data_IF_899787463587
#
_entry.id   IF_899787463587
#
_cell.length_a   1.000
_cell.length_b   1.000
_cell.length_c   1.000
_cell.angle_alpha   90.00
_cell.angle_beta   90.00
_cell.angle_gamma   90.00
#
_symmetry.space_group_name_H-M   'P 1'
#
loop_
_entity.id
_entity.type
_entity.pdbx_description
1 polymer ?
2 non-polymer ?
3 water ?
#
# COMPACT_ATOMS: atom_id res chain seq x y z
N UNK A 1 2.85 -38.69 4.17
CA UNK A 1 3.05 -37.39 4.76
C UNK A 1 3.04 -36.26 3.76
N UNK A 2 1.92 -35.73 3.29
CA UNK A 2 1.96 -34.54 2.37
C UNK A 2 1.47 -33.23 3.05
N UNK A 3 0.50 -33.37 3.96
CA UNK A 3 -0.11 -32.22 4.64
C UNK A 3 -0.57 -31.12 3.70
N UNK A 4 -0.47 -29.88 4.18
CA UNK A 4 -0.96 -28.71 3.42
C UNK A 4 -0.16 -28.41 2.15
N UNK A 5 1.03 -29.02 2.03
CA UNK A 5 1.94 -28.75 0.91
C UNK A 5 1.24 -29.05 -0.42
N UNK A 6 0.43 -30.10 -0.41
CA UNK A 6 -0.20 -30.54 -1.60
C UNK A 6 -0.98 -29.40 -2.24
N UNK A 7 -1.84 -28.74 -1.48
CA UNK A 7 -2.80 -27.77 -2.01
C UNK A 7 -2.19 -26.40 -2.33
N UNK A 8 -0.94 -26.19 -1.90
CA UNK A 8 -0.27 -24.91 -2.04
C UNK A 8 0.12 -24.72 -3.53
N UNK A 9 -0.31 -23.60 -4.15
CA UNK A 9 0.03 -23.43 -5.57
C UNK A 9 1.49 -23.09 -5.84
N UNK A 10 1.89 -23.27 -7.10
CA UNK A 10 3.20 -22.89 -7.59
C UNK A 10 3.38 -21.39 -7.43
N UNK A 11 4.40 -20.99 -6.69
CA UNK A 11 4.66 -19.57 -6.56
C UNK A 11 6.12 -19.27 -6.80
N UNK A 12 6.42 -17.99 -6.93
CA UNK A 12 7.79 -17.55 -7.06
C UNK A 12 7.95 -16.27 -6.26
N UNK A 13 9.17 -16.01 -5.79
CA UNK A 13 9.44 -14.78 -5.01
C UNK A 13 10.38 -13.88 -5.77
N UNK A 14 9.91 -12.67 -6.02
CA UNK A 14 10.68 -11.66 -6.75
C UNK A 14 11.21 -10.66 -5.74
N UNK A 15 12.54 -10.67 -5.50
CA UNK A 15 13.14 -9.92 -4.40
C UNK A 15 14.20 -8.94 -4.87
N UNK A 16 14.39 -7.89 -4.06
CA UNK A 16 15.37 -6.87 -4.41
C UNK A 16 15.89 -6.19 -3.15
N UNK A 17 17.13 -5.72 -3.19
CA UNK A 17 17.74 -4.94 -2.11
C UNK A 17 18.51 -3.73 -2.68
N UNK A 18 18.35 -2.57 -2.05
CA UNK A 18 19.11 -1.37 -2.44
C UNK A 18 19.45 -0.59 -1.19
N UNK A 19 20.48 0.27 -1.30
CA UNK A 19 20.85 1.18 -0.21
C UNK A 19 21.37 2.50 -0.74
N UNK A 20 21.24 3.52 0.07
CA UNK A 20 22.00 4.72 -0.14
C UNK A 20 22.74 5.05 1.14
N UNK A 21 23.16 6.30 1.30
CA UNK A 21 23.91 6.68 2.47
C UNK A 21 23.02 6.88 3.71
N UNK A 22 21.70 6.95 3.51
CA UNK A 22 20.72 7.28 4.57
C UNK A 22 19.83 6.10 4.98
N UNK A 23 19.70 5.11 4.12
CA UNK A 23 18.82 3.97 4.42
C UNK A 23 19.17 2.74 3.59
N UNK A 24 18.61 1.59 3.98
CA UNK A 24 18.71 0.36 3.19
C UNK A 24 17.31 -0.19 3.07
N UNK A 25 17.01 -0.81 1.92
CA UNK A 25 15.69 -1.39 1.74
C UNK A 25 15.79 -2.77 1.13
N UNK A 26 14.78 -3.58 1.40
CA UNK A 26 14.60 -4.84 0.71
C UNK A 26 13.12 -5.02 0.50
N UNK A 27 12.79 -5.71 -0.58
CA UNK A 27 11.41 -6.04 -0.86
C UNK A 27 11.29 -7.44 -1.43
N UNK A 28 10.11 -8.05 -1.27
CA UNK A 28 9.82 -9.28 -1.99
C UNK A 28 8.35 -9.24 -2.36
N UNK A 29 8.05 -9.84 -3.50
CA UNK A 29 6.66 -10.05 -3.84
C UNK A 29 6.54 -11.47 -4.35
N UNK A 30 5.51 -12.13 -3.86
CA UNK A 30 5.25 -13.52 -4.18
C UNK A 30 4.03 -13.48 -5.10
N UNK A 31 4.06 -14.27 -6.16
CA UNK A 31 2.93 -14.37 -7.08
C UNK A 31 2.72 -15.87 -7.35
N UNK A 32 1.46 -16.28 -7.48
CA UNK A 32 1.12 -17.65 -7.92
C UNK A 32 1.28 -17.77 -9.43
N UNK A 33 1.63 -18.97 -9.89
CA UNK A 33 1.85 -19.22 -11.32
C UNK A 33 0.62 -19.09 -12.22
N UNK A 34 -0.56 -19.49 -11.73
CA UNK A 34 -1.73 -19.40 -12.62
C UNK A 34 -2.81 -18.40 -12.22
N UNK A 35 -2.72 -17.85 -11.00
CA UNK A 35 -3.61 -16.74 -10.64
C UNK A 35 -2.90 -15.40 -10.83
N UNK A 36 -3.64 -14.44 -11.38
CA UNK A 36 -3.10 -13.14 -11.74
C UNK A 36 -2.52 -12.41 -10.54
N UNK A 37 -1.49 -11.60 -10.82
CA UNK A 37 -0.96 -10.65 -9.89
C UNK A 37 -2.12 -9.79 -9.42
N UNK A 38 -2.01 -9.28 -8.20
CA UNK A 38 -2.96 -8.32 -7.71
C UNK A 38 -2.18 -7.14 -7.17
N UNK A 39 -0.96 -7.38 -6.70
CA UNK A 39 -0.17 -6.33 -6.04
C UNK A 39 0.82 -5.60 -6.95
N UNK A 40 1.17 -4.38 -6.56
CA UNK A 40 2.36 -3.71 -7.11
C UNK A 40 3.03 -2.94 -6.00
N UNK A 41 4.23 -2.46 -6.25
CA UNK A 41 4.85 -1.60 -5.25
C UNK A 41 5.81 -0.60 -5.86
N UNK A 42 6.24 0.37 -5.05
CA UNK A 42 7.35 1.26 -5.40
C UNK A 42 8.41 1.23 -4.32
N UNK A 43 9.66 1.40 -4.77
CA UNK A 43 10.82 1.54 -3.88
C UNK A 43 11.72 2.49 -4.62
N UNK A 44 11.67 3.78 -4.27
CA UNK A 44 12.41 4.77 -5.00
C UNK A 44 13.26 5.52 -3.99
N UNK A 45 14.53 5.13 -3.90
CA UNK A 45 15.46 5.74 -2.95
C UNK A 45 15.79 7.19 -3.30
N UNK A 46 15.95 7.45 -4.61
CA UNK A 46 16.26 8.77 -5.15
C UNK A 46 15.00 9.42 -5.71
N UNK A 47 13.96 9.55 -4.91
CA UNK A 47 12.74 10.12 -5.42
C UNK A 47 12.84 11.59 -5.74
N UNK A 48 13.41 12.35 -4.80
CA UNK A 48 13.70 13.77 -4.99
C UNK A 48 14.92 14.13 -4.13
N UNK A 49 15.31 15.39 -4.12
CA UNK A 49 16.39 15.86 -3.23
C UNK A 49 16.02 15.57 -1.77
N UNK A 50 16.83 14.77 -1.07
CA UNK A 50 16.60 14.37 0.35
C UNK A 50 15.33 13.54 0.57
N UNK A 51 14.71 13.07 -0.52
CA UNK A 51 13.40 12.38 -0.45
C UNK A 51 13.45 10.93 -0.98
N UNK A 52 12.75 10.03 -0.30
CA UNK A 52 12.56 8.64 -0.80
C UNK A 52 11.10 8.29 -0.78
N UNK A 53 10.69 7.32 -1.61
CA UNK A 53 9.27 7.01 -1.77
C UNK A 53 9.09 5.50 -1.80
N UNK A 54 8.18 5.00 -0.94
CA UNK A 54 7.87 3.56 -0.88
C UNK A 54 6.38 3.37 -0.85
N UNK A 55 5.90 2.29 -1.47
CA UNK A 55 4.44 2.11 -1.54
C UNK A 55 4.08 0.69 -1.83
N UNK A 56 2.91 0.30 -1.32
CA UNK A 56 2.31 -1.01 -1.66
C UNK A 56 0.86 -0.80 -2.13
N UNK A 57 0.52 -1.38 -3.27
CA UNK A 57 -0.82 -1.29 -3.88
C UNK A 57 -1.39 -2.68 -4.03
N UNK A 58 -2.67 -2.82 -3.76
CA UNK A 58 -3.22 -4.14 -3.71
C UNK A 58 -4.54 -4.14 -4.46
N UNK A 59 -4.52 -4.72 -5.67
CA UNK A 59 -5.72 -4.73 -6.52
C UNK A 59 -6.97 -5.51 -6.09
N UNK A 60 -6.86 -6.45 -5.12
CA UNK A 60 -8.01 -7.19 -4.64
C UNK A 60 -8.79 -7.79 -5.80
N UNK A 61 -8.05 -8.46 -6.67
CA UNK A 61 -8.63 -8.95 -7.94
C UNK A 61 -7.71 -8.48 -9.04
N UNK A 62 -8.23 -7.74 -10.00
CA UNK A 62 -7.44 -7.28 -11.15
C UNK A 62 -6.21 -6.47 -10.79
N UNK A 63 -5.16 -6.57 -11.60
CA UNK A 63 -3.93 -5.84 -11.26
C UNK A 63 -3.78 -4.47 -11.86
N UNK A 64 -4.62 -4.06 -12.82
CA UNK A 64 -4.29 -2.89 -13.64
C UNK A 64 -4.19 -1.59 -12.87
N UNK A 65 -5.08 -1.36 -11.91
CA UNK A 65 -4.98 -0.05 -11.18
C UNK A 65 -3.78 -0.06 -10.25
N UNK A 66 -3.55 -1.20 -9.59
CA UNK A 66 -2.30 -1.36 -8.81
C UNK A 66 -1.05 -1.05 -9.64
N UNK A 67 -0.95 -1.71 -10.78
CA UNK A 67 0.17 -1.50 -11.69
C UNK A 67 0.23 0.00 -12.07
N UNK A 68 -0.91 0.58 -12.47
CA UNK A 68 -0.92 1.95 -12.97
C UNK A 68 -0.42 2.92 -11.87
N UNK A 69 -0.83 2.67 -10.61
CA UNK A 69 -0.32 3.43 -9.48
C UNK A 69 1.20 3.36 -9.39
N UNK A 70 1.76 2.16 -9.47
CA UNK A 70 3.23 2.03 -9.37
C UNK A 70 3.95 2.77 -10.52
N UNK A 71 3.31 2.82 -11.69
CA UNK A 71 3.85 3.46 -12.93
C UNK A 71 3.73 4.99 -12.95
N UNK A 72 2.65 5.54 -12.36
CA UNK A 72 2.33 6.96 -12.48
C UNK A 72 2.11 7.78 -11.19
N UNK A 73 1.79 7.12 -10.08
CA UNK A 73 1.44 7.86 -8.86
C UNK A 73 2.62 8.67 -8.31
N UNK A 74 3.84 8.05 -8.21
CA UNK A 74 4.99 8.84 -7.66
C UNK A 74 5.24 10.09 -8.48
N UNK A 75 5.23 9.94 -9.82
CA UNK A 75 5.46 11.13 -10.65
C UNK A 75 4.29 12.14 -10.54
N UNK A 76 3.05 11.68 -10.39
CA UNK A 76 1.92 12.61 -10.20
C UNK A 76 2.08 13.40 -8.91
N UNK A 77 2.60 12.74 -7.86
CA UNK A 77 2.71 13.41 -6.57
C UNK A 77 3.57 14.67 -6.68
N UNK A 78 4.64 14.61 -7.45
CA UNK A 78 5.56 15.74 -7.64
C UNK A 78 4.92 16.96 -8.33
N UNK A 79 3.80 16.74 -9.00
CA UNK A 79 3.14 17.81 -9.75
C UNK A 79 2.11 18.60 -8.95
N UNK A 80 1.69 18.11 -7.77
CA UNK A 80 0.60 18.75 -7.05
C UNK A 80 1.14 20.03 -6.39
N UNK A 81 0.27 21.04 -6.25
CA UNK A 81 0.68 22.36 -5.79
C UNK A 81 1.40 22.32 -4.42
N UNK A 82 0.84 21.56 -3.48
CA UNK A 82 1.34 21.53 -2.11
C UNK A 82 2.70 20.85 -2.02
N UNK A 83 3.03 20.06 -3.04
CA UNK A 83 4.30 19.31 -3.02
C UNK A 83 5.50 20.27 -3.14
N UNK A 84 5.47 21.20 -4.11
CA UNK A 84 6.55 22.20 -4.27
C UNK A 84 6.65 23.15 -3.10
N UNK A 85 5.59 23.20 -2.30
CA UNK A 85 5.47 24.11 -1.16
C UNK A 85 5.92 23.39 0.12
N UNK A 86 6.22 22.11 -0.05
CA UNK A 86 6.65 21.24 1.05
C UNK A 86 5.61 21.08 2.16
N UNK A 87 4.32 21.17 1.79
CA UNK A 87 3.26 20.80 2.70
C UNK A 87 2.86 19.37 2.36
N UNK A 88 3.58 18.40 2.95
CA UNK A 88 3.49 17.00 2.48
C UNK A 88 2.22 16.27 2.83
N UNK A 89 1.59 16.62 3.95
CA UNK A 89 0.32 15.98 4.30
C UNK A 89 -0.76 16.41 3.27
N UNK A 90 -0.84 17.72 3.04
CA UNK A 90 -1.75 18.23 2.00
C UNK A 90 -1.43 17.67 0.62
N UNK A 91 -0.14 17.62 0.26
CA UNK A 91 0.29 17.07 -1.04
C UNK A 91 -0.16 15.59 -1.21
N UNK A 92 -0.01 14.79 -0.15
CA UNK A 92 -0.38 13.39 -0.27
C UNK A 92 -1.90 13.27 -0.51
N UNK A 93 -2.69 14.09 0.18
CA UNK A 93 -4.15 14.05 0.04
C UNK A 93 -4.50 14.47 -1.39
N UNK A 94 -3.92 15.61 -1.82
CA UNK A 94 -4.14 16.11 -3.20
C UNK A 94 -3.76 15.08 -4.27
N UNK A 95 -2.67 14.35 -4.02
CA UNK A 95 -2.18 13.36 -4.99
C UNK A 95 -3.15 12.19 -5.05
N UNK A 96 -3.59 11.66 -3.90
CA UNK A 96 -4.47 10.48 -3.99
C UNK A 96 -5.78 10.89 -4.73
N UNK A 97 -6.38 12.01 -4.30
CA UNK A 97 -7.68 12.43 -4.89
C UNK A 97 -7.50 12.84 -6.35
N UNK A 98 -6.42 13.57 -6.65
CA UNK A 98 -6.20 14.04 -8.04
C UNK A 98 -5.95 12.87 -9.01
N UNK A 99 -5.14 11.93 -8.56
CA UNK A 99 -4.77 10.78 -9.35
C UNK A 99 -5.99 9.91 -9.57
N UNK A 100 -6.79 9.73 -8.52
CA UNK A 100 -8.05 9.02 -8.66
C UNK A 100 -8.92 9.59 -9.79
N UNK A 101 -9.00 10.92 -9.85
CA UNK A 101 -9.82 11.59 -10.86
C UNK A 101 -9.33 11.31 -12.28
N UNK A 102 -8.00 11.14 -12.45
CA UNK A 102 -7.43 10.86 -13.78
C UNK A 102 -7.88 9.52 -14.32
N UNK A 103 -8.26 8.61 -13.43
CA UNK A 103 -8.69 7.29 -13.90
C UNK A 103 -9.95 7.25 -14.78
N UNK A 104 -10.73 8.34 -14.76
CA UNK A 104 -11.92 8.52 -15.59
C UNK A 104 -11.61 9.11 -16.98
N UNK A 105 -10.37 9.59 -17.18
CA UNK A 105 -9.97 10.18 -18.47
C UNK A 105 -9.78 9.10 -19.51
N UNK A 106 -10.27 9.36 -20.72
CA UNK A 106 -10.18 8.37 -21.83
C UNK A 106 -8.75 7.85 -22.09
N UNK A 107 -7.77 8.76 -22.13
CA UNK A 107 -6.39 8.38 -22.44
C UNK A 107 -5.80 7.50 -21.36
N UNK A 108 -6.16 7.79 -20.10
CA UNK A 108 -5.73 6.95 -18.97
C UNK A 108 -6.34 5.55 -19.04
N UNK A 109 -7.63 5.49 -19.35
CA UNK A 109 -8.35 4.23 -19.46
C UNK A 109 -7.69 3.36 -20.57
N UNK A 110 -7.23 3.96 -21.66
CA UNK A 110 -6.53 3.21 -22.76
C UNK A 110 -5.33 2.47 -22.15
N UNK A 111 -4.59 3.16 -21.30
CA UNK A 111 -3.42 2.49 -20.68
C UNK A 111 -3.87 1.42 -19.66
N UNK A 112 -4.96 1.66 -18.93
CA UNK A 112 -5.44 0.68 -17.95
C UNK A 112 -5.83 -0.60 -18.72
N UNK A 113 -6.45 -0.41 -19.86
CA UNK A 113 -6.86 -1.55 -20.72
C UNK A 113 -5.65 -2.42 -21.10
N UNK A 114 -4.55 -1.78 -21.51
CA UNK A 114 -3.35 -2.52 -21.86
C UNK A 114 -2.83 -3.28 -20.63
N UNK A 115 -2.88 -2.63 -19.47
CA UNK A 115 -2.37 -3.23 -18.22
C UNK A 115 -3.24 -4.43 -17.80
N UNK A 116 -4.53 -4.38 -18.16
CA UNK A 116 -5.45 -5.45 -17.76
C UNK A 116 -5.22 -6.78 -18.46
N UNK A 117 -4.62 -6.72 -19.65
CA UNK A 117 -4.47 -7.87 -20.52
C UNK A 117 -5.44 -7.67 -21.67
N UNK A 123 -16.17 -6.26 -22.12
CA UNK A 123 -16.82 -4.99 -21.75
C UNK A 123 -16.32 -4.48 -20.40
N UNK A 124 -15.15 -4.96 -19.95
CA UNK A 124 -14.58 -4.49 -18.69
C UNK A 124 -14.41 -2.98 -18.74
N UNK A 125 -14.59 -2.35 -17.57
CA UNK A 125 -14.40 -0.89 -17.41
C UNK A 125 -13.35 -0.68 -16.35
N UNK A 126 -12.03 -0.86 -16.68
CA UNK A 126 -10.98 -0.69 -15.66
C UNK A 126 -10.99 0.72 -15.06
N UNK A 127 -10.75 0.76 -13.76
CA UNK A 127 -10.86 2.00 -12.99
C UNK A 127 -12.25 2.21 -12.40
N UNK A 128 -13.25 1.55 -13.03
CA UNK A 128 -14.64 1.60 -12.53
C UNK A 128 -14.96 0.28 -11.84
N UNK A 129 -14.68 -0.86 -12.52
CA UNK A 129 -14.85 -2.18 -11.97
C UNK A 129 -13.54 -2.78 -11.40
N UNK A 130 -12.52 -1.93 -11.30
CA UNK A 130 -11.23 -2.32 -10.73
C UNK A 130 -10.58 -1.12 -10.04
N UNK A 131 -9.66 -1.43 -9.13
CA UNK A 131 -9.08 -0.38 -8.29
C UNK A 131 -8.00 -1.03 -7.42
N UNK A 132 -7.51 -0.33 -6.42
CA UNK A 132 -6.50 -0.92 -5.49
C UNK A 132 -6.46 -0.13 -4.18
N UNK A 133 -6.12 -0.82 -3.09
CA UNK A 133 -5.70 -0.10 -1.89
C UNK A 133 -4.28 0.48 -2.15
N UNK A 134 -3.94 1.52 -1.40
CA UNK A 134 -2.63 2.13 -1.53
C UNK A 134 -2.11 2.59 -0.16
N UNK A 135 -0.86 2.21 0.18
CA UNK A 135 -0.20 2.80 1.34
C UNK A 135 1.12 3.37 0.82
N UNK A 136 1.40 4.62 1.19
CA UNK A 136 2.58 5.30 0.66
C UNK A 136 3.34 5.85 1.85
N UNK A 137 4.66 5.61 1.86
CA UNK A 137 5.58 6.30 2.83
C UNK A 137 6.49 7.24 2.07
N UNK A 138 6.49 8.54 2.43
CA UNK A 138 7.34 9.52 1.79
C UNK A 138 8.32 9.99 2.90
N UNK A 139 9.61 9.85 2.64
CA UNK A 139 10.63 10.32 3.58
C UNK A 139 11.30 11.56 2.99
N UNK A 140 11.13 12.67 3.70
CA UNK A 140 11.73 13.97 3.35
C UNK A 140 12.68 14.32 4.51
N UNK A 141 13.95 14.06 4.26
CA UNK A 141 14.97 14.12 5.28
C UNK A 141 14.66 13.06 6.33
N UNK A 142 14.41 13.53 7.55
CA UNK A 142 14.08 12.63 8.66
C UNK A 142 12.57 12.66 8.91
N UNK A 143 11.83 13.43 8.11
CA UNK A 143 10.35 13.52 8.30
C UNK A 143 9.68 12.46 7.46
N UNK A 144 8.94 11.57 8.14
CA UNK A 144 8.26 10.42 7.51
C UNK A 144 6.76 10.70 7.48
N UNK A 145 6.18 10.69 6.28
CA UNK A 145 4.74 10.91 6.11
C UNK A 145 4.18 9.61 5.55
N UNK A 146 3.07 9.14 6.11
CA UNK A 146 2.49 7.87 5.65
C UNK A 146 1.05 8.17 5.30
N UNK A 147 0.68 7.87 4.05
CA UNK A 147 -0.73 8.02 3.63
C UNK A 147 -1.30 6.64 3.35
N UNK A 148 -2.46 6.34 3.93
CA UNK A 148 -3.03 5.04 3.75
C UNK A 148 -4.49 5.12 3.35
N UNK A 149 -4.81 4.41 2.27
CA UNK A 149 -6.19 4.23 1.82
C UNK A 149 -6.36 2.74 1.58
N UNK A 150 -6.74 2.05 2.65
CA UNK A 150 -7.07 0.62 2.48
C UNK A 150 -6.54 -0.24 3.63
N UNK A 151 -6.34 -1.50 3.33
CA UNK A 151 -5.98 -2.50 4.34
C UNK A 151 -4.55 -3.08 4.25
N UNK A 152 -3.67 -2.44 3.47
CA UNK A 152 -2.22 -2.68 3.63
C UNK A 152 -1.86 -1.87 4.86
N UNK A 153 -0.62 -1.95 5.34
CA UNK A 153 -0.30 -1.28 6.61
C UNK A 153 1.19 -0.91 6.59
N UNK A 154 1.51 0.19 7.26
CA UNK A 154 2.89 0.61 7.48
C UNK A 154 3.18 0.64 9.00
N UNK A 155 4.22 -0.09 9.41
CA UNK A 155 4.55 -0.20 10.84
C UNK A 155 6.00 0.23 11.05
N UNK A 156 6.22 1.12 12.01
CA UNK A 156 7.61 1.54 12.36
C UNK A 156 8.03 0.77 13.63
N UNK A 157 9.30 0.37 13.74
CA UNK A 157 9.88 -0.11 15.01
C UNK A 157 10.46 1.09 15.74
N UNK A 158 9.70 1.60 16.71
CA UNK A 158 10.08 2.76 17.54
C UNK A 158 10.23 2.32 19.02
N UNK A 159 11.37 2.64 19.61
CA UNK A 159 11.60 2.29 21.01
C UNK A 159 11.44 0.79 21.28
N UNK A 160 11.82 -0.02 20.29
CA UNK A 160 11.79 -1.50 20.35
C UNK A 160 10.42 -2.14 20.21
N UNK A 161 9.42 -1.35 19.82
CA UNK A 161 8.01 -1.73 19.77
C UNK A 161 7.38 -1.35 18.42
N UNK A 162 6.31 -2.05 18.03
CA UNK A 162 5.54 -1.66 16.85
C UNK A 162 4.84 -0.33 17.05
N UNK A 163 4.93 0.53 16.03
CA UNK A 163 4.19 1.81 16.01
C UNK A 163 3.48 1.88 14.68
N UNK A 164 2.15 1.76 14.70
CA UNK A 164 1.38 1.84 13.43
C UNK A 164 1.41 3.26 12.83
N UNK A 165 1.82 3.32 11.58
CA UNK A 165 1.75 4.60 10.89
C UNK A 165 0.52 4.59 10.01
N UNK A 166 -0.24 3.51 10.04
CA UNK A 166 -1.60 3.40 9.47
C UNK A 166 -2.49 2.43 10.34
N UNK A 167 -3.78 2.69 10.62
CA UNK A 167 -4.87 3.39 9.90
C UNK A 167 -5.30 2.71 8.63
N UNK A 168 -5.29 1.41 8.83
CA UNK A 168 -6.06 0.32 8.25
C UNK A 168 -7.53 0.71 8.09
N UNK A 169 -8.11 0.40 6.93
CA UNK A 169 -9.54 0.68 6.74
C UNK A 169 -10.25 -0.53 6.18
N UNK A 170 -11.41 -0.83 6.75
CA UNK A 170 -12.31 -1.86 6.24
C UNK A 170 -13.74 -1.46 6.48
N UNK A 171 -14.66 -1.99 5.66
CA UNK A 171 -16.10 -1.63 5.68
C UNK A 171 -16.75 -1.67 7.06
N UNK A 172 -16.34 -2.62 7.91
CA UNK A 172 -16.97 -2.74 9.24
C UNK A 172 -16.50 -1.71 10.23
N UNK A 173 -15.41 -1.01 9.93
CA UNK A 173 -14.88 0.00 10.85
C UNK A 173 -15.95 1.07 11.06
N UNK A 174 -16.01 1.65 12.26
CA UNK A 174 -17.08 2.65 12.51
C UNK A 174 -17.11 3.89 11.58
N UNK A 175 -15.97 4.55 11.37
CA UNK A 175 -15.92 5.74 10.51
C UNK A 175 -16.25 5.37 9.05
N UNK A 176 -15.76 4.19 8.64
CA UNK A 176 -16.01 3.68 7.26
C UNK A 176 -17.51 3.42 7.06
N UNK A 177 -18.05 2.66 7.99
CA UNK A 177 -19.50 2.38 7.97
C UNK A 177 -20.37 3.64 7.94
N UNK A 178 -20.04 4.65 8.77
CA UNK A 178 -20.82 5.91 8.75
C UNK A 178 -20.86 6.57 7.37
N UNK A 179 -19.69 6.62 6.72
CA UNK A 179 -19.61 7.16 5.36
C UNK A 179 -20.43 6.32 4.38
N UNK A 180 -20.27 5.00 4.47
CA UNK A 180 -20.98 4.04 3.56
C UNK A 180 -22.52 4.23 3.72
N UNK A 181 -22.97 4.26 4.98
CA UNK A 181 -24.36 4.54 5.34
C UNK A 181 -24.90 5.83 4.72
N UNK A 182 -24.20 6.96 4.94
CA UNK A 182 -24.69 8.25 4.45
C UNK A 182 -24.74 8.28 2.93
N UNK A 183 -23.85 7.51 2.29
CA UNK A 183 -23.82 7.45 0.84
C UNK A 183 -24.82 6.39 0.23
N UNK A 184 -25.65 5.82 1.09
CA UNK A 184 -26.71 4.91 0.64
C UNK A 184 -26.30 3.46 0.49
N UNK A 185 -25.09 3.13 0.98
CA UNK A 185 -24.55 1.79 0.88
C UNK A 185 -24.85 0.91 2.08
N UNK A 186 -24.57 -0.38 1.97
CA UNK A 186 -24.72 -1.26 3.15
C UNK A 186 -23.52 -2.20 3.22
N UNK A 187 -23.37 -2.90 4.34
CA UNK A 187 -22.27 -3.85 4.52
C UNK A 187 -22.85 -5.20 4.94
N UNK A 188 -22.58 -6.24 4.14
CA UNK A 188 -23.09 -7.61 4.42
C UNK A 188 -22.36 -8.20 5.65
N UNK A 189 -22.90 -9.29 6.22
CA UNK A 189 -22.30 -9.84 7.45
C UNK A 189 -20.85 -10.28 7.18
N UNK A 190 -20.60 -10.73 5.95
CA UNK A 190 -19.23 -11.07 5.49
C UNK A 190 -18.34 -9.90 5.01
N UNK A 191 -18.71 -8.67 5.40
CA UNK A 191 -17.84 -7.49 5.24
C UNK A 191 -17.78 -6.85 3.86
N UNK A 192 -18.78 -7.11 3.02
CA UNK A 192 -18.71 -6.61 1.62
C UNK A 192 -19.61 -5.42 1.44
N UNK A 193 -19.10 -4.35 0.80
CA UNK A 193 -19.92 -3.17 0.47
C UNK A 193 -20.96 -3.54 -0.59
N UNK A 194 -22.24 -3.39 -0.24
CA UNK A 194 -23.37 -3.71 -1.16
C UNK A 194 -23.23 -5.12 -1.66
N UNK A 195 -22.56 -5.94 -0.85
CA UNK A 195 -22.37 -7.33 -1.23
C UNK A 195 -21.31 -7.65 -2.27
N UNK A 196 -20.56 -6.62 -2.66
CA UNK A 196 -19.59 -6.72 -3.76
C UNK A 196 -18.21 -6.69 -3.18
N UNK A 197 -17.57 -5.52 -3.23
CA UNK A 197 -16.17 -5.36 -2.80
C UNK A 197 -16.00 -5.44 -1.28
N UNK A 198 -14.88 -6.02 -0.82
CA UNK A 198 -14.61 -6.03 0.60
C UNK A 198 -13.61 -4.93 1.00
N UNK A 199 -13.63 -3.84 0.23
CA UNK A 199 -12.79 -2.72 0.60
C UNK A 199 -13.66 -1.50 0.83
N UNK A 200 -13.15 -0.60 1.68
CA UNK A 200 -13.82 0.68 1.93
C UNK A 200 -13.00 1.88 1.45
N UNK A 201 -11.68 1.72 1.26
CA UNK A 201 -10.89 2.82 0.63
C UNK A 201 -10.05 2.23 -0.47
N UNK A 202 -9.97 3.00 -1.54
CA UNK A 202 -9.24 2.55 -2.73
C UNK A 202 -9.08 3.70 -3.68
N UNK A 203 -8.06 3.57 -4.52
CA UNK A 203 -7.92 4.33 -5.75
C UNK A 203 -8.57 3.50 -6.85
N UNK A 204 -9.35 4.17 -7.70
CA UNK A 204 -10.19 3.42 -8.64
C UNK A 204 -11.49 2.96 -8.05
N UNK A 205 -12.01 1.85 -8.56
CA UNK A 205 -13.36 1.36 -8.16
C UNK A 205 -14.39 2.45 -8.20
N UNK A 206 -14.32 3.25 -9.26
CA UNK A 206 -15.29 4.37 -9.44
C UNK A 206 -16.77 3.94 -9.54
N UNK A 207 -17.03 2.65 -9.77
CA UNK A 207 -18.40 2.14 -9.72
C UNK A 207 -19.02 2.35 -8.33
N UNK A 208 -18.18 2.55 -7.31
CA UNK A 208 -18.65 2.84 -5.91
C UNK A 208 -18.46 4.32 -5.51
N UNK A 209 -18.30 5.17 -6.52
CA UNK A 209 -18.03 6.58 -6.35
C UNK A 209 -18.90 7.42 -7.29
N UNK A 210 -20.17 7.04 -7.41
CA UNK A 210 -21.04 7.58 -8.42
C UNK A 210 -22.19 8.41 -7.86
N UNK A 211 -22.13 8.73 -6.56
CA UNK A 211 -23.11 9.68 -5.96
C UNK A 211 -22.79 11.15 -6.29
N UNK A 212 -23.55 11.67 -7.26
CA UNK A 212 -23.28 12.99 -7.81
C UNK A 212 -23.56 14.09 -6.77
N UNK A 213 -24.33 13.76 -5.74
CA UNK A 213 -24.67 14.64 -4.58
C UNK A 213 -23.48 14.91 -3.69
N UNK A 214 -22.54 13.97 -3.66
CA UNK A 214 -21.52 13.95 -2.59
C UNK A 214 -20.16 14.26 -3.15
N UNK A 215 -19.30 14.94 -2.37
CA UNK A 215 -17.95 15.15 -2.82
C UNK A 215 -17.15 13.85 -2.84
N UNK A 216 -16.00 13.90 -3.51
CA UNK A 216 -15.20 12.71 -3.76
C UNK A 216 -14.91 11.95 -2.46
N UNK A 217 -14.57 12.70 -1.41
CA UNK A 217 -14.14 12.07 -0.17
C UNK A 217 -15.29 11.47 0.69
N UNK A 218 -16.53 11.73 0.30
CA UNK A 218 -17.71 11.19 0.99
C UNK A 218 -18.39 10.05 0.22
N UNK A 219 -17.78 9.60 -0.90
CA UNK A 219 -18.31 8.45 -1.65
C UNK A 219 -18.20 7.19 -0.78
N UNK A 220 -19.00 6.16 -1.07
CA UNK A 220 -19.01 4.91 -0.22
C UNK A 220 -17.59 4.34 -0.06
N UNK A 221 -16.94 4.14 -1.21
CA UNK A 221 -15.48 3.84 -1.28
C UNK A 221 -14.78 5.20 -1.53
N UNK A 222 -13.80 5.47 -0.69
CA UNK A 222 -13.10 6.75 -0.73
C UNK A 222 -11.58 6.58 -1.04
N UNK A 223 -11.05 7.46 -1.92
CA UNK A 223 -9.59 7.56 -2.20
C UNK A 223 -8.86 8.46 -1.18
N UNK A 224 -9.58 9.05 -0.22
CA UNK A 224 -8.94 10.00 0.70
C UNK A 224 -8.06 9.13 1.65
N UNK A 225 -6.74 9.39 1.72
CA UNK A 225 -5.95 8.66 2.73
C UNK A 225 -5.99 9.30 4.13
N UNK A 226 -5.82 8.47 5.18
CA UNK A 226 -5.49 8.97 6.51
C UNK A 226 -3.97 9.20 6.46
N UNK A 227 -3.54 10.31 7.04
CA UNK A 227 -2.13 10.63 7.06
C UNK A 227 -1.58 10.70 8.47
N UNK A 228 -0.35 10.18 8.64
CA UNK A 228 0.39 10.36 9.88
C UNK A 228 1.84 10.71 9.60
N UNK A 229 2.40 11.56 10.46
CA UNK A 229 3.77 12.00 10.34
C UNK A 229 4.51 11.69 11.65
N UNK A 230 5.77 11.31 11.51
CA UNK A 230 6.75 11.28 12.62
C UNK A 230 8.05 11.86 12.10
N UNK A 231 9.00 12.11 13.03
CA UNK A 231 10.35 12.49 12.63
C UNK A 231 11.22 11.34 13.11
N UNK A 232 11.93 10.70 12.20
CA UNK A 232 12.64 9.48 12.59
C UNK A 232 13.96 9.90 13.25
N UNK A 233 14.34 9.19 14.32
CA UNK A 233 15.63 9.48 14.96
C UNK A 233 16.25 8.21 15.46
N UNK A 234 17.18 8.34 16.42
CA UNK A 234 18.00 7.19 16.87
C UNK A 234 17.26 5.94 17.29
N UNK A 235 16.02 6.08 17.75
CA UNK A 235 15.27 4.97 18.26
C UNK A 235 14.31 4.32 17.24
N UNK A 236 14.32 4.83 16.00
CA UNK A 236 13.45 4.29 14.95
C UNK A 236 14.31 3.43 14.03
N UNK A 237 14.24 2.12 14.27
CA UNK A 237 15.18 1.16 13.68
C UNK A 237 14.86 0.79 12.24
N UNK A 238 13.56 0.62 11.95
CA UNK A 238 13.13 0.25 10.61
C UNK A 238 11.62 0.49 10.47
N UNK A 239 11.13 0.34 9.24
CA UNK A 239 9.70 0.28 8.99
C UNK A 239 9.38 -0.83 8.02
N UNK A 240 8.12 -1.26 8.02
CA UNK A 240 7.67 -2.34 7.16
C UNK A 240 6.40 -1.82 6.47
N UNK A 241 6.32 -2.00 5.15
CA UNK A 241 5.06 -1.84 4.42
C UNK A 241 4.72 -3.21 3.88
N UNK A 242 3.49 -3.63 4.10
CA UNK A 242 3.04 -4.89 3.52
C UNK A 242 1.53 -4.93 3.25
N UNK A 243 1.15 -5.86 2.39
CA UNK A 243 -0.29 -6.05 2.08
C UNK A 243 -0.98 -6.89 3.13
N UNK A 244 -2.28 -6.98 2.98
CA UNK A 244 -3.15 -7.71 3.90
C UNK A 244 -2.79 -9.20 4.01
N UNK A 245 -2.09 -9.76 3.02
CA UNK A 245 -1.64 -11.15 3.11
C UNK A 245 -0.79 -11.37 4.35
N UNK A 246 -0.12 -10.32 4.80
CA UNK A 246 0.75 -10.48 5.97
C UNK A 246 -0.08 -10.28 7.23
N UNK A 247 -0.83 -9.17 7.28
CA UNK A 247 -1.53 -8.73 8.51
C UNK A 247 -2.71 -9.64 8.86
N UNK A 248 -3.19 -10.36 7.86
CA UNK A 248 -4.25 -11.36 8.07
C UNK A 248 -3.77 -12.47 9.02
N UNK A 249 -2.45 -12.72 9.06
CA UNK A 249 -1.82 -13.82 9.81
C UNK A 249 -0.98 -13.40 11.02
N UNK A 250 -0.58 -12.14 11.06
CA UNK A 250 0.35 -11.60 12.06
C UNK A 250 -0.03 -10.19 12.47
N UNK A 251 0.17 -9.89 13.74
CA UNK A 251 -0.07 -8.54 14.24
C UNK A 251 1.14 -7.67 13.94
N UNK A 252 1.00 -6.38 14.15
CA UNK A 252 2.13 -5.46 13.98
C UNK A 252 3.30 -5.80 14.88
N UNK A 253 2.98 -6.12 16.13
CA UNK A 253 4.00 -6.52 17.10
C UNK A 253 4.77 -7.74 16.65
N UNK A 254 4.03 -8.75 16.20
CA UNK A 254 4.60 -10.03 15.76
C UNK A 254 5.51 -9.82 14.55
N UNK A 255 5.10 -8.95 13.63
CA UNK A 255 5.96 -8.68 12.48
C UNK A 255 7.24 -7.94 12.91
N UNK A 256 7.11 -6.94 13.78
CA UNK A 256 8.26 -6.20 14.21
C UNK A 256 9.22 -7.14 14.90
N UNK A 257 8.68 -8.03 15.73
CA UNK A 257 9.52 -9.01 16.45
C UNK A 257 10.21 -9.97 15.48
N UNK A 258 9.44 -10.47 14.50
CA UNK A 258 9.99 -11.32 13.43
C UNK A 258 11.18 -10.64 12.72
N UNK A 259 11.05 -9.35 12.40
CA UNK A 259 12.11 -8.60 11.74
C UNK A 259 13.28 -8.39 12.73
N UNK A 260 12.95 -8.02 13.97
CA UNK A 260 13.98 -7.87 15.00
C UNK A 260 14.83 -9.15 15.21
N UNK A 261 14.19 -10.35 15.23
CA UNK A 261 14.77 -11.75 15.40
C UNK A 261 15.80 -12.03 14.23
N UNK A 262 15.91 -11.13 13.23
CA UNK A 262 16.67 -11.38 11.97
C UNK A 262 17.57 -10.26 11.44
N UNK A 263 17.18 -9.01 11.68
CA UNK A 263 17.75 -7.85 10.99
C UNK A 263 19.24 -7.59 11.21
N UNK A 264 19.78 -7.82 12.38
CA UNK A 264 21.21 -7.53 12.39
C UNK A 264 22.13 -8.77 12.34
N UNK A 265 21.55 -9.91 11.93
CA UNK A 265 22.28 -11.16 11.71
C UNK A 265 23.23 -11.02 10.53
N UNK A 266 24.45 -11.57 10.66
CA UNK A 266 25.47 -11.39 9.62
C UNK A 266 24.99 -11.98 8.30
N UNK A 267 25.14 -11.22 7.22
CA UNK A 267 24.74 -11.70 5.89
C UNK A 267 23.24 -11.74 5.59
N UNK A 268 22.40 -11.38 6.56
CA UNK A 268 20.95 -11.37 6.36
C UNK A 268 20.52 -10.20 5.47
N UNK A 269 20.02 -10.47 4.26
CA UNK A 269 19.46 -9.38 3.38
C UNK A 269 18.04 -8.99 3.82
N UNK A 270 17.69 -7.72 3.74
CA UNK A 270 16.31 -7.29 4.08
C UNK A 270 15.27 -8.06 3.23
N UNK A 271 15.55 -8.26 1.95
CA UNK A 271 14.62 -9.00 1.07
C UNK A 271 14.42 -10.43 1.57
N UNK A 272 15.48 -11.03 2.15
CA UNK A 272 15.39 -12.38 2.67
C UNK A 272 14.47 -12.49 3.88
N UNK A 273 14.50 -11.47 4.74
CA UNK A 273 13.58 -11.40 5.89
C UNK A 273 12.13 -11.42 5.35
N UNK A 274 11.87 -10.65 4.28
CA UNK A 274 10.54 -10.61 3.63
C UNK A 274 10.13 -12.04 3.18
N UNK A 275 11.07 -12.72 2.53
CA UNK A 275 10.81 -14.09 2.06
C UNK A 275 10.45 -15.01 3.23
N UNK A 276 11.21 -14.93 4.31
CA UNK A 276 10.99 -15.79 5.47
C UNK A 276 9.67 -15.46 6.17
N UNK A 277 9.35 -14.17 6.25
CA UNK A 277 8.03 -13.71 6.68
C UNK A 277 6.91 -14.39 5.90
N UNK A 278 7.07 -14.44 4.58
CA UNK A 278 6.04 -15.03 3.73
C UNK A 278 5.89 -16.53 4.08
N UNK A 279 7.02 -17.23 4.25
CA UNK A 279 7.06 -18.69 4.57
C UNK A 279 6.32 -18.99 5.87
N UNK A 280 6.67 -18.22 6.90
CA UNK A 280 6.05 -18.33 8.21
C UNK A 280 4.54 -18.08 8.12
N UNK A 281 4.15 -17.07 7.36
CA UNK A 281 2.74 -16.78 7.12
C UNK A 281 2.01 -17.85 6.27
N UNK A 282 2.70 -18.45 5.30
CA UNK A 282 2.04 -19.39 4.37
C UNK A 282 1.69 -20.71 5.05
N UNK A 295 -0.97 -13.44 -3.20
CA UNK A 295 -0.09 -12.40 -3.69
C UNK A 295 0.43 -11.61 -2.48
N UNK A 296 1.67 -11.87 -2.07
CA UNK A 296 2.23 -11.31 -0.84
C UNK A 296 3.30 -10.32 -1.22
N UNK A 297 3.23 -9.13 -0.63
CA UNK A 297 4.16 -8.07 -0.93
C UNK A 297 4.58 -7.39 0.37
N UNK A 298 5.88 -7.22 0.54
CA UNK A 298 6.41 -6.51 1.71
C UNK A 298 7.69 -5.76 1.34
N UNK A 299 7.88 -4.63 2.01
CA UNK A 299 9.10 -3.85 1.91
C UNK A 299 9.61 -3.58 3.32
N UNK A 300 10.92 -3.77 3.56
CA UNK A 300 11.53 -3.34 4.82
C UNK A 300 12.51 -2.23 4.56
N UNK A 301 12.37 -1.12 5.29
CA UNK A 301 13.29 0.01 5.15
C UNK A 301 13.98 0.17 6.48
N UNK A 302 15.31 0.02 6.46
CA UNK A 302 16.12 0.20 7.65
C UNK A 302 16.78 1.55 7.60
N UNK A 303 16.50 2.35 8.62
CA UNK A 303 16.99 3.73 8.71
C UNK A 303 18.42 3.70 9.26
N UNK A 304 19.31 4.42 8.60
CA UNK A 304 20.68 4.49 9.10
C UNK A 304 20.71 5.47 10.29
X LIG B 1 -7.80 -6.72 1.66
X LIG C 1 -4.39 -8.45 -0.80
X LIG D 1 -0.85 -8.94 -1.50
X LIG E 1 -24.42 5.23 11.51
X LIG F 1 2.37 4.84 -18.26
X LIG G 1 10.58 -3.59 -6.63
#
# INVERSE_FOLDING_TARGET
SLGAYLSEPLTTKDSSDESNEFLASGSSSMQGWRISQEDAHNCILNFDDQCSFFAVYDGHGGAEVAQYCSLHLPTFLKTVEAYGRKEFEKALKEAFLGFDATLLQEKVIEELKVLSGDSAGSDAEPGKDSGCTAVVALLHGKDLYVANAGDSRCVVCRNGKALEMSFDHKPEDTVEYQRIEKAGGRVTLDGRVNGGLNLSRAIGDHGYKMNKSLPAEEQMISALPDIEKITVGPEDEFMVLACDGIWNFMTSEQVVQFVQERINKPGMKLSKICEELFDHCLAPHTRGDGTGCDNMTAIIVQFK
ZN ZN
ZN ZN
ZN ZN
ZN ZN
ZN ZN
ZN ZN
#
